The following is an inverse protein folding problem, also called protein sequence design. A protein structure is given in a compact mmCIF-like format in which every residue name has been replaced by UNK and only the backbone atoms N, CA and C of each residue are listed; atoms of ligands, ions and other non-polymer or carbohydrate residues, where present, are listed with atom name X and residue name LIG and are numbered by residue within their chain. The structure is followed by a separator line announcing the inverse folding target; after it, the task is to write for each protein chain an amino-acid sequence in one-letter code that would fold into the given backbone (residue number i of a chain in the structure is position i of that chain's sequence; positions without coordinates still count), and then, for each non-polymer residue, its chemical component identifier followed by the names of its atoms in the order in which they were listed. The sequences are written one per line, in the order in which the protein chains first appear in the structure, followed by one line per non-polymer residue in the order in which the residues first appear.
data_IF_628965651352
#
_entry.id   IF_628965651352
#
_cell.length_a   1.000
_cell.length_b   1.000
_cell.length_c   1.000
_cell.angle_alpha   90.00
_cell.angle_beta   90.00
_cell.angle_gamma   90.00
#
_symmetry.space_group_name_H-M   'P 1'
#
loop_
_entity.id
_entity.type
_entity.pdbx_description
1 polymer ?
#
# COMPACT_ATOMS: atom_id res chain seq x y z
N UNK A 1 0.55 -1.50 4.77
CA UNK A 1 -0.13 -2.75 4.33
C UNK A 1 -1.22 -3.13 4.64
N UNK A 2 -2.12 -3.75 3.57
CA UNK A 2 -3.91 -3.94 3.64
C UNK A 2 -3.70 -5.21 4.36
N UNK A 3 -3.69 -5.12 5.66
CA UNK A 3 -3.94 -6.76 6.40
C UNK A 3 -5.00 -7.46 6.21
N UNK A 4 -5.79 -6.05 6.01
CA UNK A 4 -7.62 -7.16 5.60
C UNK A 4 -7.02 -7.98 4.49
N UNK A 5 -6.55 -7.13 3.32
CA UNK A 5 -6.28 -8.28 1.94
C UNK A 5 -6.01 -9.89 2.47
N UNK A 6 -4.69 -9.96 3.45
CA UNK A 6 -4.57 -11.28 3.50
C UNK A 6 -5.60 -11.92 4.15
N UNK A 7 -6.35 -12.32 5.48
CA UNK A 7 -7.77 -12.58 5.63
C UNK A 7 -8.39 -12.42 4.81
N UNK A 8 -9.08 -11.66 3.86
CA UNK A 8 -10.11 -11.90 2.51
C UNK A 8 -9.33 -13.25 1.77
N UNK A 9 -7.91 -13.20 1.33
CA UNK A 9 -7.91 -14.36 0.32
C UNK A 9 -7.48 -15.43 0.95
N UNK A 10 -7.23 -15.65 2.85
CA UNK A 10 -7.48 -16.55 3.04
C UNK A 10 -8.74 -17.04 3.13
N UNK A 11 -9.37 -16.56 3.73
CA UNK A 11 -11.34 -16.77 3.67
C UNK A 11 -11.63 -17.17 2.27
N UNK A 12 -11.34 -16.55 0.92
CA UNK A 12 -11.61 -17.15 -0.39
C UNK A 12 -10.98 -18.46 -0.43
N UNK A 13 -9.58 -18.63 -0.36
CA UNK A 13 -9.42 -19.96 -0.45
C UNK A 13 -10.05 -21.21 0.97
N UNK A 14 -10.43 -21.12 1.63
CA UNK A 14 -11.43 -21.95 2.24
C UNK A 14 -12.72 -21.79 1.69
N UNK A 15 -12.85 -21.18 1.23
CA UNK A 15 -14.55 -20.94 0.56
C UNK A 15 -14.53 -22.18 -0.23
N UNK A 16 -13.04 -22.12 -1.62
CA UNK A 16 -12.88 -22.74 -2.81
C UNK A 16 -12.48 -24.11 -2.42
N UNK A 17 -11.61 -24.40 -1.47
CA UNK A 17 -11.71 -25.65 -0.86
C UNK A 17 -13.14 -26.43 -0.29
N UNK A 18 -13.70 -25.70 0.52
CA UNK A 18 -14.50 -26.40 0.74
C UNK A 18 -15.67 -26.71 -0.12
N UNK A 19 -15.98 -25.96 -1.84
CA UNK A 19 -16.56 -26.19 -2.73
C UNK A 19 -15.86 -27.53 -3.71
N UNK A 20 -14.68 -27.39 -3.88
CA UNK A 20 -13.93 -28.62 -4.59
C UNK A 20 -14.48 -29.77 -3.60
N UNK A 21 -14.39 -29.96 -2.05
CA UNK A 21 -14.19 -31.13 -1.70
C UNK A 21 -16.04 -31.40 -1.51
N UNK A 22 -16.85 -30.47 -1.29
CA UNK A 22 -17.78 -30.66 -1.94
C UNK A 22 -18.31 -31.36 -3.18
N UNK A 23 -18.03 -31.02 -4.53
CA UNK A 23 -18.00 -31.20 -5.79
C UNK A 23 -17.59 -32.60 -5.58
N UNK A 24 -16.33 -32.71 -5.18
CA UNK A 24 -15.57 -34.35 -5.50
C UNK A 24 -16.73 -35.10 -4.23
N UNK A 25 -17.20 -35.00 -3.37
CA UNK A 25 -17.39 -35.68 -2.70
C UNK A 25 -19.35 -36.41 -3.78
N UNK A 26 -19.85 -35.18 -3.87
CA UNK A 26 -21.07 -35.17 -5.07
C UNK A 26 -20.54 -35.99 -6.01
N UNK A 27 -19.41 -35.94 -7.00
CA UNK A 27 -19.25 -36.92 -7.94
C UNK A 27 -19.09 -38.03 -7.30
N UNK A 28 -18.69 -38.47 -6.26
CA UNK A 28 -18.23 -39.91 -6.01
C UNK A 28 -19.67 -40.83 -5.72
N UNK A 29 -20.60 -40.23 -5.18
CA UNK A 29 -21.89 -40.43 -4.68
C UNK A 29 -22.71 -40.93 -5.91
N UNK A 30 -22.56 -39.76 -6.80
CA UNK A 30 -22.34 -40.60 -8.40
C UNK A 30 -22.16 -41.63 -8.87
N UNK A 31 -20.89 -42.02 -8.45
CA UNK A 31 -19.70 -43.41 -8.94
C UNK A 31 -19.55 -43.11 -10.20
N UNK A 32 -19.12 -41.79 -10.15
CA UNK A 32 -18.63 -41.11 -11.61
C UNK A 32 -16.76 -41.56 -11.26
N UNK A 33 -16.37 -42.52 -12.25
CA UNK A 33 -15.24 -42.90 -12.33
C UNK A 33 -13.48 -41.53 -11.98
N UNK A 34 -12.80 -41.86 -11.76
CA UNK A 34 -11.77 -40.73 -11.58
C UNK A 34 -11.05 -39.44 -12.41
N UNK A 35 -10.87 -40.81 -13.52
CA UNK A 35 -10.44 -40.24 -14.95
C UNK A 35 -11.47 -39.14 -15.52
N UNK A 36 -13.01 -39.16 -15.32
CA UNK A 36 -13.96 -38.10 -15.61
C UNK A 36 -13.75 -37.01 -14.50
N UNK A 37 -13.54 -37.41 -13.29
CA UNK A 37 -13.92 -36.54 -12.42
C UNK A 37 -12.79 -35.22 -12.95
N UNK A 38 -11.53 -36.32 -13.30
CA UNK A 38 -10.25 -35.04 -13.65
C UNK A 38 -10.64 -33.91 -14.60
N UNK A 39 -11.59 -34.53 -15.79
CA UNK A 39 -12.00 -33.96 -16.94
C UNK A 39 -13.34 -33.05 -16.20
N UNK A 40 -13.68 -32.97 -14.95
CA UNK A 40 -14.59 -32.70 -14.98
C UNK A 40 -14.61 -30.48 -14.81
N UNK A 41 -15.44 -29.73 -15.58
CA UNK A 41 -14.70 -28.04 -15.83
C UNK A 41 -14.98 -27.75 -14.66
N UNK A 42 -15.28 -28.11 -13.72
CA UNK A 42 -15.87 -27.59 -12.32
C UNK A 42 -15.06 -27.68 -11.69
N UNK A 43 -14.36 -28.80 -11.11
CA UNK A 43 -13.51 -29.71 -10.76
C UNK A 43 -11.79 -28.92 -11.15
N UNK A 44 -11.76 -28.94 -12.57
CA UNK A 44 -10.75 -27.78 -13.35
C UNK A 44 -10.50 -26.46 -12.62
N UNK A 45 -11.75 -26.02 -12.93
CA UNK A 45 -11.97 -24.95 -12.31
C UNK A 45 -11.71 -23.68 -10.93
N UNK A 46 -12.07 -24.70 -10.12
CA UNK A 46 -11.78 -24.19 -8.78
C UNK A 46 -10.42 -24.82 -8.04
N UNK A 47 -9.68 -25.90 -8.85
CA UNK A 47 -8.52 -25.77 -8.95
C UNK A 47 -7.76 -25.00 -9.46
N UNK A 48 -7.68 -24.48 -10.57
CA UNK A 48 -7.30 -23.23 -10.87
C UNK A 48 -7.65 -22.00 -10.13
N UNK A 49 -8.76 -21.72 -9.71
CA UNK A 49 -9.05 -20.55 -8.51
C UNK A 49 -8.21 -20.65 -7.07
N UNK A 50 -7.72 -21.89 -6.69
CA UNK A 50 -7.01 -22.31 -5.38
C UNK A 50 -5.69 -22.21 -5.69
N UNK A 51 -5.10 -22.30 -7.25
CA UNK A 51 -3.81 -21.67 -7.24
C UNK A 51 -3.77 -20.28 -7.49
N UNK A 52 -4.69 -20.29 -7.97
CA UNK A 52 -4.44 -18.12 -8.11
C UNK A 52 -4.60 -17.53 -6.40
N UNK A 53 -5.01 -17.82 -5.73
CA UNK A 53 -5.03 -17.74 -4.70
C UNK A 53 -4.20 -18.02 -3.65
N UNK A 54 -3.30 -18.81 -3.85
CA UNK A 54 -1.90 -19.24 -3.13
C UNK A 54 -0.90 -18.65 -3.69
N UNK A 55 -0.79 -18.22 -5.40
CA UNK A 55 -0.27 -17.29 -5.79
C UNK A 55 0.12 -15.89 -5.37
N UNK A 56 -1.18 -15.64 -5.50
CA UNK A 56 -1.70 -14.35 -4.33
C UNK A 56 -0.96 -14.20 -2.62
N UNK A 57 -1.44 -15.17 -2.18
CA UNK A 57 -1.01 -15.20 -0.67
C UNK A 57 0.35 -15.52 -0.73
N UNK A 58 1.44 -15.95 -1.70
CA UNK A 58 2.60 -15.78 -1.68
C UNK A 58 3.12 -14.37 -2.07
N UNK A 59 2.26 -13.75 -2.57
CA UNK A 59 2.87 -12.26 -3.27
C UNK A 59 2.60 -11.40 -2.08
N UNK A 60 1.52 -11.66 -1.38
CA UNK A 60 1.50 -10.80 -0.23
C UNK A 60 2.54 -10.59 0.71
N UNK A 61 2.99 -12.32 1.01
CA UNK A 61 3.74 -12.81 1.91
C UNK A 61 4.86 -11.97 1.12
N UNK A 62 5.30 -12.18 0.12
CA UNK A 62 6.89 -11.56 -0.11
C UNK A 62 6.58 -9.94 -0.05
N UNK A 63 5.50 -9.53 -0.32
CA UNK A 63 5.51 -7.77 0.14
C UNK A 63 5.49 -7.67 2.01
N UNK A 64 5.34 -8.46 2.47
CA UNK A 64 5.46 -8.03 3.95
C UNK A 64 6.66 -8.15 4.35
N UNK A 65 7.74 -9.13 3.63
CA UNK A 65 9.12 -9.31 4.02
C UNK A 65 9.66 -7.72 3.45
N UNK A 66 9.90 -7.50 2.00
CA UNK A 66 10.17 -6.48 1.22
C UNK A 66 9.58 -5.23 2.42
N UNK A 67 8.48 -4.96 2.77
CA UNK A 67 8.40 -3.83 3.87
C UNK A 67 8.84 -3.77 5.25
N UNK A 68 9.02 -4.99 5.54
CA UNK A 68 9.65 -5.58 7.12
C UNK A 68 11.31 -5.06 7.00
N UNK A 69 11.93 -5.54 6.27
CA UNK A 69 13.58 -4.71 5.44
C UNK A 69 13.25 -3.05 5.58
N UNK A 70 12.44 -2.75 4.68
CA UNK A 70 12.33 -1.32 4.39
C UNK A 70 12.26 -0.67 5.78
N UNK A 71 11.30 -1.18 6.90
CA UNK A 71 11.02 -0.36 7.81
C UNK A 71 12.14 -0.36 8.83
N UNK A 72 13.35 -1.32 8.85
CA UNK A 72 14.15 -1.69 9.69
C UNK A 72 15.31 -0.66 8.91
N UNK A 73 15.70 -1.04 7.29
CA UNK A 73 16.49 0.20 7.29
C UNK A 73 16.06 1.57 7.39
N UNK A 74 14.84 2.08 7.45
CA UNK A 74 14.86 3.12 7.92
C UNK A 74 14.52 3.92 9.15
N UNK A 75 14.80 2.72 10.06
CA UNK A 75 14.69 2.85 11.77
C UNK A 75 15.94 3.12 11.69
N UNK A 76 17.02 1.93 10.81
CA UNK A 76 18.34 2.28 11.21
C UNK A 76 19.23 4.02 11.18
N UNK A 77 18.38 4.75 9.56
CA UNK A 77 18.57 5.66 9.17
C UNK A 77 18.10 6.91 9.65
N UNK A 78 17.22 6.72 10.48
CA UNK A 78 16.57 7.49 11.59
C UNK A 78 17.62 7.70 13.03
N UNK A 79 17.76 6.46 13.16
CA UNK A 79 18.80 6.48 14.63
C UNK A 79 19.93 6.69 14.20
N UNK A 80 21.01 6.75 13.07
CA UNK A 80 21.91 7.34 12.79
C UNK A 80 21.91 8.56 12.41
N UNK A 81 20.90 9.04 11.31
CA UNK A 81 20.86 10.68 12.11
C UNK A 81 20.33 11.60 13.18
N UNK A 82 19.83 10.74 14.17
CA UNK A 82 19.19 11.49 15.70
C UNK A 82 20.86 11.28 16.30
N UNK A 83 21.62 10.51 15.91
CA UNK A 83 22.99 10.32 16.69
C UNK A 83 24.06 10.92 16.23
N UNK A 84 24.25 11.61 15.23
CA UNK A 84 24.54 12.35 14.15
C UNK A 84 24.38 14.00 14.53
N UNK A 85 23.42 14.06 14.93
CA UNK A 85 22.52 15.23 15.81
C UNK A 85 22.69 15.61 16.65
N UNK A 86 22.90 14.62 17.65
CA UNK A 86 23.22 14.18 18.92
C UNK A 86 24.80 14.82 19.27
N UNK A 87 25.30 14.26 18.41
CA UNK A 87 27.01 13.76 18.39
C UNK A 87 27.13 15.54 18.13
N UNK A 88 26.38 15.95 16.95
CA UNK A 88 27.15 17.73 16.72
C UNK A 88 26.61 18.31 17.47
N UNK A 89 25.48 17.93 18.42
CA UNK A 89 25.03 19.44 19.67
C UNK A 89 25.83 19.31 20.60
N UNK A 90 26.32 18.28 21.20
CA UNK A 90 27.47 17.74 22.11
C UNK A 90 28.68 18.39 21.65
N UNK A 91 29.23 18.31 20.36
CA UNK A 91 30.58 18.66 19.61
C UNK A 91 30.91 20.51 19.90
N UNK A 92 29.43 20.88 20.05
CA UNK A 92 29.44 22.59 20.23
C UNK A 92 29.68 22.60 21.19
N UNK A 93 29.49 22.07 22.38
CA UNK A 93 29.83 22.47 23.94
C UNK A 93 30.85 22.90 24.65
N UNK A 94 32.55 22.74 24.05
CA UNK A 94 33.59 22.59 24.34
C UNK A 94 34.59 23.89 23.06
N UNK A 95 34.33 24.99 23.50
CA UNK A 95 35.60 25.60 23.28
C UNK A 95 34.29 27.25 23.26
N UNK A 96 35.31 27.85 25.05
CA UNK A 96 34.70 29.37 24.91
C UNK A 96 34.98 30.54 24.32
N UNK A 97 34.88 31.57 24.17
CA UNK A 97 35.56 32.78 23.77
C UNK A 97 34.47 33.81 23.96
N UNK A 98 33.99 34.93 24.30
CA UNK A 98 33.80 36.02 24.39
C UNK A 98 34.05 36.77 23.09
N UNK A 99 32.97 37.52 22.13
CA UNK A 99 33.15 39.14 22.01
C UNK A 99 31.56 39.54 22.02
N UNK A 100 31.53 40.32 22.58
CA UNK A 100 30.38 41.45 22.67
C UNK A 100 30.63 42.31 21.24
N UNK A 101 29.48 43.28 21.48
CA UNK A 101 29.63 44.30 20.90
C UNK A 101 29.43 44.73 18.99
N UNK A 102 28.65 44.90 18.16
CA UNK A 102 27.98 46.68 18.80
C UNK A 102 27.09 46.82 17.39
N UNK A 103 26.10 47.96 17.76
CA UNK A 103 25.58 48.15 16.85
C UNK A 103 24.95 47.64 15.17
N UNK A 104 23.50 48.40 14.95
CA UNK A 104 22.28 49.01 15.33
C UNK A 104 22.23 50.20 14.03
N UNK A 105 21.11 49.69 13.09
CA UNK A 105 20.30 50.88 12.60
C UNK A 105 19.26 50.34 11.72
N UNK A 106 18.07 50.15 11.90
CA UNK A 106 17.02 50.87 11.30
C UNK A 106 17.08 50.82 9.62
N UNK A 107 15.99 50.49 9.08
CA UNK A 107 14.19 51.04 9.30
C UNK A 107 13.43 50.26 8.48
N UNK A 108 11.84 50.31 8.81
CA UNK A 108 11.28 49.71 7.71
C UNK A 108 10.29 50.50 6.52
N UNK A 109 9.57 50.57 5.63
CA UNK A 109 9.50 49.46 5.22
C UNK A 109 8.89 49.89 3.83
N UNK A 110 8.13 48.94 3.17
CA UNK A 110 7.29 49.31 1.72
C UNK A 110 7.61 48.49 0.35
N UNK A 111 6.78 48.07 -0.60
CA UNK A 111 5.40 47.98 -1.11
C UNK A 111 5.65 47.55 -2.29
N UNK A 112 5.05 46.65 -3.10
CA UNK A 112 4.33 46.06 -4.63
C UNK A 112 5.19 45.68 -5.05
N UNK A 113 4.42 44.49 -5.56
CA UNK A 113 3.22 44.89 -6.45
C UNK A 113 2.35 43.08 -6.75
N UNK A 114 1.12 43.08 -6.94
CA UNK A 114 0.40 42.31 -7.05
C UNK A 114 0.33 43.11 -9.04
N UNK A 115 0.15 42.60 -10.33
CA UNK A 115 -1.79 42.30 -10.44
C UNK A 115 -1.49 40.80 -11.15
N UNK A 116 -2.83 40.13 -10.73
CA UNK A 116 -4.27 40.45 -11.25
C UNK A 116 -4.14 39.13 -12.65
N UNK A 117 -5.33 39.13 -12.30
CA UNK A 117 -6.50 38.25 -13.88
C UNK A 117 -6.41 37.17 -14.63
N UNK A 118 -6.74 36.24 -14.61
CA UNK A 118 -8.19 36.42 -14.30
C UNK A 118 -9.10 34.78 -15.43
N UNK A 119 -9.73 34.36 -15.08
CA UNK A 119 -10.64 33.14 -16.32
C UNK A 119 -11.02 31.73 -15.04
N UNK A 120 -11.71 31.82 -14.43
CA UNK A 120 -13.21 31.80 -14.10
C UNK A 120 -13.73 30.65 -15.48
N UNK A 121 -14.66 30.43 -14.69
CA UNK A 121 -15.75 29.71 -15.45
C UNK A 121 -15.61 28.13 -16.55
N UNK A 122 -15.88 26.89 -15.91
CA UNK A 122 -17.05 26.17 -16.19
C UNK A 122 -17.44 25.18 -15.19
N UNK A 123 -18.56 25.05 -14.42
CA UNK A 123 -19.70 23.77 -13.94
C UNK A 123 -20.51 23.50 -15.02
N UNK A 124 -20.62 22.34 -15.08
CA UNK A 124 -21.87 21.97 -15.14
C UNK A 124 -21.86 20.66 -15.48
N UNK A 125 -22.25 19.41 -14.59
CA UNK A 125 -23.10 18.35 -14.99
C UNK A 125 -24.49 18.34 -15.14
N UNK A 126 -25.09 18.32 -15.94
CA UNK A 126 -25.86 16.96 -15.84
C UNK A 126 -25.58 15.66 -17.08
N UNK A 127 -25.92 14.45 -16.63
CA UNK A 127 -26.53 13.12 -17.42
C UNK A 127 -28.06 13.39 -17.64
N UNK A 128 -28.51 13.17 -18.53
CA UNK A 128 -29.03 11.78 -18.66
C UNK A 128 -28.95 10.94 -19.84
N UNK A 129 -28.84 9.87 -19.83
CA UNK A 129 -29.08 8.96 -21.08
C UNK A 129 -30.38 8.73 -21.83
N UNK A 130 -30.72 7.95 -22.81
CA UNK A 130 -30.01 7.15 -23.69
C UNK A 130 -30.94 6.87 -25.11
N UNK A 131 -30.39 6.23 -26.29
CA UNK A 131 -30.99 6.40 -27.35
C UNK A 131 -30.37 4.98 -27.88
N UNK A 132 -31.66 4.19 -27.59
CA UNK A 132 -31.51 2.73 -28.87
C UNK A 132 -32.80 2.92 -29.57
N UNK A 133 -32.90 3.16 -30.56
CA UNK A 133 -33.22 2.39 -31.53
C UNK A 133 -32.99 1.44 -32.68
#
# INVERSE_FOLDING_TARGET
MNLRARVYVEKQKKDVENKLAARLAMLKEKGIRPEKIQKDPTVRRLKAELRKTNTRLASISAQEKLNQERAQATAQKIAAKKAEREAALKGTSEEPAEKKEKKGKKEKPEKGAKPEKKKEKKEKKPEPAPENK
#
